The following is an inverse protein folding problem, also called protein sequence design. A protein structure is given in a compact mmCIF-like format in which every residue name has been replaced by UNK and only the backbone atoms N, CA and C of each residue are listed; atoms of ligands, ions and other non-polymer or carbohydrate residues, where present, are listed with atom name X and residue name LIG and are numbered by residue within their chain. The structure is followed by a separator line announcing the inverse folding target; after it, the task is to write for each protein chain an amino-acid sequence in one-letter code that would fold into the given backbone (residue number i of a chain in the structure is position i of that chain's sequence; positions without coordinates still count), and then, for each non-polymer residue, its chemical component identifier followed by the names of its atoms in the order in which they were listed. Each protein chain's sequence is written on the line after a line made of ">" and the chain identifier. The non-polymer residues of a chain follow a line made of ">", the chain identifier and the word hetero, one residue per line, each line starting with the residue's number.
data_IF_442545125861
#
_entry.id   IF_442545125861
#
_cell.length_a   1.000
_cell.length_b   1.000
_cell.length_c   1.000
_cell.angle_alpha   90.00
_cell.angle_beta   90.00
_cell.angle_gamma   90.00
#
_symmetry.space_group_name_H-M   'P 1'
#
loop_
_entity.id
_entity.type
_entity.pdbx_description
1 polymer ?
#
# COMPACT_ATOMS: atom_id res chain seq x y z
N UNK A 1 -8.61 -33.57 -14.44
CA UNK A 1 -9.41 -33.39 -13.97
C UNK A 1 -10.05 -33.91 -12.37
N UNK A 2 -9.12 -35.02 -12.10
CA UNK A 2 -9.92 -35.31 -10.51
C UNK A 2 -8.93 -34.55 -9.19
N UNK A 3 -7.63 -33.95 -9.67
CA UNK A 3 -7.79 -32.95 -8.79
C UNK A 3 -8.14 -31.50 -8.67
N UNK A 4 -9.01 -31.17 -10.13
CA UNK A 4 -9.77 -29.66 -9.81
C UNK A 4 -11.08 -30.30 -9.27
N UNK A 5 -11.44 -31.53 -9.21
CA UNK A 5 -12.54 -32.15 -8.23
C UNK A 5 -12.36 -32.09 -6.86
N UNK A 6 -11.50 -32.36 -6.23
CA UNK A 6 -10.82 -32.35 -4.78
C UNK A 6 -10.79 -30.90 -4.67
N UNK A 7 -10.06 -30.28 -5.17
CA UNK A 7 -9.95 -29.05 -4.84
C UNK A 7 -11.03 -28.31 -4.91
N UNK A 8 -12.08 -28.65 -5.05
CA UNK A 8 -13.77 -27.55 -5.38
C UNK A 8 -14.36 -28.13 -3.88
N UNK A 9 -13.85 -29.62 -3.80
CA UNK A 9 -14.44 -30.10 -2.65
C UNK A 9 -14.33 -29.17 -1.61
N UNK A 10 -12.76 -29.80 -1.47
CA UNK A 10 -12.12 -28.97 -0.26
C UNK A 10 -12.50 -27.58 0.23
N UNK A 11 -12.64 -26.90 -1.29
CA UNK A 11 -12.88 -25.09 -1.42
C UNK A 11 -14.56 -25.13 -0.40
N UNK A 12 -15.18 -25.63 -0.88
CA UNK A 12 -16.98 -26.10 -0.47
C UNK A 12 -16.99 -26.37 1.37
N UNK A 13 -16.07 -27.12 1.80
CA UNK A 13 -15.66 -27.60 2.93
C UNK A 13 -14.96 -26.33 3.39
N UNK A 14 -14.55 -25.59 3.12
CA UNK A 14 -13.66 -24.33 3.78
C UNK A 14 -14.20 -22.85 3.68
N UNK A 15 -15.57 -22.67 2.94
CA UNK A 15 -15.77 -21.25 2.59
C UNK A 15 -17.60 -21.68 3.12
N UNK A 16 -18.09 -22.96 3.16
CA UNK A 16 -19.27 -23.03 3.20
C UNK A 16 -20.27 -22.65 1.86
N UNK A 17 -19.75 -22.35 0.83
CA UNK A 17 -19.99 -21.64 -0.45
C UNK A 17 -18.89 -21.65 -1.58
N UNK A 18 -19.39 -21.50 -2.85
CA UNK A 18 -18.85 -21.80 -3.82
C UNK A 18 -17.75 -20.22 -4.34
N UNK A 19 -16.39 -20.88 -4.52
CA UNK A 19 -15.52 -19.62 -4.81
C UNK A 19 -16.27 -18.75 -5.81
N UNK A 20 -17.02 -18.90 -6.95
CA UNK A 20 -17.28 -18.18 -8.09
C UNK A 20 -18.39 -18.45 -8.30
N UNK A 21 -19.82 -17.58 -8.59
CA UNK A 21 -20.95 -17.78 -9.17
C UNK A 21 -21.52 -17.59 -10.54
N UNK A 22 -21.27 -17.59 -11.77
CA UNK A 22 -21.17 -16.83 -12.73
C UNK A 22 -22.77 -16.60 -12.71
N UNK A 23 -23.70 -16.97 -12.47
CA UNK A 23 -25.02 -16.44 -12.39
C UNK A 23 -25.41 -15.41 -11.68
N UNK A 24 -24.43 -15.32 -10.53
CA UNK A 24 -24.61 -14.10 -9.66
C UNK A 24 -24.22 -12.75 -9.62
N UNK A 25 -22.79 -13.13 -10.84
CA UNK A 25 -21.67 -12.30 -11.12
C UNK A 25 -22.48 -11.38 -12.85
N UNK A 26 -23.03 -12.32 -13.67
CA UNK A 26 -23.61 -12.31 -15.10
C UNK A 26 -24.70 -12.17 -14.83
N UNK A 27 -25.47 -12.32 -14.37
CA UNK A 27 -26.60 -12.21 -14.70
C UNK A 27 -27.57 -10.71 -14.43
N UNK A 28 -27.59 -10.06 -15.34
CA UNK A 28 -28.20 -8.73 -15.68
C UNK A 28 -29.48 -8.56 -15.98
N UNK A 29 -30.19 -9.49 -14.87
CA UNK A 29 -31.35 -8.80 -15.05
C UNK A 29 -32.16 -7.66 -13.92
N UNK A 30 -32.10 -6.96 -14.65
CA UNK A 30 -32.23 -5.09 -14.21
C UNK A 30 -31.20 -4.55 -13.70
N UNK A 31 -30.28 -4.67 -14.36
CA UNK A 31 -29.01 -2.83 -14.57
C UNK A 31 -28.67 -3.20 -12.92
N UNK A 32 -28.41 -4.18 -12.08
CA UNK A 32 -27.55 -4.42 -11.30
C UNK A 32 -26.43 -4.48 -11.54
N UNK A 33 -25.14 -4.08 -10.64
CA UNK A 33 -23.66 -4.56 -10.93
C UNK A 33 -23.86 -5.95 -10.63
N UNK A 34 -22.23 -6.52 -11.05
CA UNK A 34 -22.14 -7.99 -10.16
C UNK A 34 -21.93 -8.17 -8.77
N UNK A 35 -22.38 -9.11 -8.38
CA UNK A 35 -22.09 -9.97 -6.81
C UNK A 35 -21.59 -10.69 -6.62
N UNK A 36 -20.83 -10.92 -5.97
CA UNK A 36 -19.72 -11.74 -5.70
C UNK A 36 -19.93 -12.59 -4.30
N UNK A 37 -19.97 -14.17 -4.39
CA UNK A 37 -20.16 -15.11 -3.23
C UNK A 37 -19.21 -14.71 -2.13
N UNK A 38 -19.46 -14.89 -1.06
CA UNK A 38 -19.00 -14.73 0.39
C UNK A 38 -17.82 -15.13 -0.02
N UNK A 39 -17.77 -16.43 -0.25
CA UNK A 39 -16.43 -17.04 -0.20
C UNK A 39 -15.13 -16.02 -1.16
N UNK A 40 -15.69 -15.80 -2.08
CA UNK A 40 -14.66 -14.72 -2.99
C UNK A 40 -14.26 -13.31 -2.46
N UNK A 41 -15.50 -12.59 -1.42
CA UNK A 41 -15.59 -11.62 -0.89
C UNK A 41 -14.08 -11.86 0.44
N UNK A 42 -13.85 -12.94 1.16
CA UNK A 42 -13.20 -13.35 2.27
C UNK A 42 -12.32 -13.63 2.18
N UNK A 43 -11.62 -14.35 0.66
CA UNK A 43 -10.60 -15.01 0.17
C UNK A 43 -9.81 -14.03 -0.67
N UNK A 44 -10.40 -13.79 -1.76
CA UNK A 44 -9.36 -13.14 -3.01
C UNK A 44 -9.09 -11.42 -2.43
N UNK A 45 -10.41 -11.02 -1.93
CA UNK A 45 -10.35 -9.75 -2.06
C UNK A 45 -9.48 -9.29 -0.34
N UNK A 46 -9.72 -9.75 0.52
CA UNK A 46 -8.79 -9.92 1.27
C UNK A 46 -7.23 -10.31 0.97
N UNK A 47 -7.32 -11.45 0.13
CA UNK A 47 -6.21 -11.97 0.12
C UNK A 47 -4.72 -11.21 -0.81
N UNK A 48 -5.40 -10.61 -1.76
CA UNK A 48 -4.81 -9.51 -2.32
C UNK A 48 -4.37 -8.45 -2.14
N UNK A 49 -4.32 -7.51 -1.38
CA UNK A 49 -3.79 -6.93 -0.45
C UNK A 49 -2.70 -7.14 0.26
N UNK A 50 -2.93 -7.89 1.10
CA UNK A 50 -1.76 -8.67 2.15
C UNK A 50 -0.96 -9.82 1.26
N UNK A 51 -1.21 -10.89 0.36
CA UNK A 51 -0.22 -10.94 -0.26
C UNK A 51 1.00 -9.97 -1.55
N UNK A 52 0.03 -9.14 -2.03
CA UNK A 52 1.11 -7.69 -1.97
C UNK A 52 2.10 -7.16 -1.46
N UNK A 53 1.48 -7.02 0.11
CA UNK A 53 2.73 -7.01 1.20
C UNK A 53 3.60 -7.79 1.55
N UNK A 54 2.61 -9.24 1.47
CA UNK A 54 4.04 -10.60 1.78
C UNK A 54 5.30 -10.79 1.27
N UNK A 55 5.04 -10.77 -0.45
CA UNK A 55 5.70 -10.96 -1.62
C UNK A 55 6.75 -9.50 -1.79
N UNK A 56 6.65 -8.39 -1.85
CA UNK A 56 7.14 -7.66 -1.68
C UNK A 56 8.09 -7.09 -0.67
N UNK A 57 7.30 -7.40 0.62
CA UNK A 57 8.83 -7.64 1.80
C UNK A 57 9.79 -7.87 2.02
N UNK A 58 10.02 -9.22 1.33
CA UNK A 58 11.61 -9.38 1.30
C UNK A 58 12.56 -8.81 0.58
N UNK A 59 11.95 -8.37 -0.92
CA UNK A 59 12.21 -7.98 -1.60
C UNK A 59 12.22 -6.07 -1.07
N UNK A 60 11.39 -5.59 -0.59
CA UNK A 60 11.74 -4.30 -0.22
C UNK A 60 12.70 -4.24 0.97
N UNK A 61 12.44 -5.18 1.85
CA UNK A 61 13.47 -5.19 3.28
C UNK A 61 14.66 -4.88 2.89
N UNK A 62 15.21 -5.72 1.90
CA UNK A 62 16.45 -5.84 1.29
C UNK A 62 16.96 -4.26 0.12
N UNK A 63 15.86 -3.90 -0.35
CA UNK A 63 16.02 -2.63 -0.70
C UNK A 63 16.29 -1.28 0.38
N UNK A 64 15.84 -1.31 1.17
CA UNK A 64 15.56 -0.65 2.47
C UNK A 64 17.15 -0.62 3.12
N UNK A 65 18.12 -2.08 3.49
CA UNK A 65 19.26 -1.91 4.36
C UNK A 65 20.12 -1.60 2.85
N UNK A 66 20.07 -2.12 2.05
CA UNK A 66 21.31 -1.51 0.95
C UNK A 66 20.94 -0.07 0.88
N UNK A 67 20.34 0.76 0.95
CA UNK A 67 19.88 2.50 0.37
C UNK A 67 19.70 2.85 2.03
N UNK A 68 20.58 2.58 2.99
CA UNK A 68 20.22 3.17 4.17
C UNK A 68 20.51 4.63 3.75
N UNK A 69 19.88 5.73 4.12
CA UNK A 69 19.68 7.54 4.29
C UNK A 69 19.80 7.37 5.95
N UNK A 70 19.70 9.17 5.85
CA UNK A 70 19.60 9.33 7.08
C UNK A 70 18.71 8.98 8.08
N UNK A 71 18.55 9.07 9.00
CA UNK A 71 17.04 9.08 9.69
C UNK A 71 16.34 10.29 10.07
N UNK A 72 15.06 10.03 9.70
CA UNK A 72 14.27 10.85 9.76
C UNK A 72 13.64 11.53 10.65
N UNK A 73 13.37 12.57 11.60
CA UNK A 73 12.49 13.28 12.78
C UNK A 73 11.20 12.18 12.44
N UNK A 74 11.18 12.45 13.89
CA UNK A 74 9.13 11.90 13.88
C UNK A 74 7.98 12.95 13.31
N UNK A 75 7.30 12.87 12.30
CA UNK A 75 6.52 13.80 11.83
C UNK A 75 5.24 13.58 12.66
N UNK A 76 4.46 14.38 12.80
CA UNK A 76 2.75 14.17 13.14
C UNK A 76 2.12 13.11 12.50
N UNK A 77 2.10 13.61 11.06
CA UNK A 77 1.55 12.80 10.23
C UNK A 77 1.97 10.39 10.17
N UNK A 78 3.72 11.18 10.36
CA UNK A 78 4.02 9.59 10.61
C UNK A 78 3.33 8.71 11.91
N UNK A 79 2.99 9.50 12.92
CA UNK A 79 2.03 9.39 14.41
C UNK A 79 1.19 8.62 14.27
N UNK A 80 0.33 9.30 12.94
CA UNK A 80 -1.30 9.56 12.85
C UNK A 80 -1.55 8.19 11.86
N UNK A 81 -0.26 7.88 10.87
CA UNK A 81 -0.36 7.11 9.89
C UNK A 81 -0.16 5.32 10.77
N UNK A 82 0.70 5.50 11.82
CA UNK A 82 1.11 4.43 12.77
C UNK A 82 -0.04 3.91 13.86
N UNK A 83 -0.55 5.28 14.19
CA UNK A 83 -1.57 4.63 14.96
C UNK A 83 -3.27 3.81 14.35
N UNK A 84 -3.51 4.39 13.03
CA UNK A 84 -4.37 4.21 12.14
C UNK A 84 -4.37 2.82 12.06
N UNK A 85 -3.25 2.70 11.61
CA UNK A 85 -2.31 0.85 11.35
C UNK A 85 -3.05 0.08 11.82
N UNK A 86 -2.94 0.88 13.61
CA UNK A 86 -2.12 0.23 15.09
C UNK A 86 -3.69 -0.13 15.43
N UNK A 87 -4.88 0.89 15.04
CA UNK A 87 -6.18 0.79 15.00
C UNK A 87 -6.53 -0.57 14.64
N UNK A 88 -6.87 -0.12 13.13
CA UNK A 88 -6.95 -1.34 11.89
C UNK A 88 -6.40 -2.53 12.45
N UNK A 89 -5.76 -2.83 12.91
CA UNK A 89 -5.43 -4.43 13.52
C UNK A 89 -6.26 -5.13 14.58
N UNK A 90 -6.38 -3.78 16.10
CA UNK A 90 -7.58 -3.62 16.96
C UNK A 90 -8.60 -4.04 16.09
N UNK A 91 -9.36 -3.37 15.44
CA UNK A 91 -10.65 -3.41 15.09
C UNK A 91 -10.70 -4.81 14.45
N UNK A 92 -10.00 -5.15 13.82
CA UNK A 92 -10.25 -7.04 13.15
C UNK A 92 -9.82 -8.22 14.53
N UNK A 93 -8.72 -7.88 15.50
CA UNK A 93 -8.92 -8.41 16.25
C UNK A 93 -10.28 -8.02 17.90
N UNK A 94 -10.53 -7.42 17.32
CA UNK A 94 -12.03 -7.26 18.37
C UNK A 94 -12.88 -8.02 17.69
N UNK A 95 -13.09 -7.84 16.34
CA UNK A 95 -14.08 -8.73 15.64
C UNK A 95 -13.79 -10.11 15.73
N UNK A 96 -12.66 -10.63 15.54
CA UNK A 96 -12.34 -11.69 16.03
C UNK A 96 -12.97 -12.72 17.29
N UNK A 97 -12.47 -11.77 18.30
CA UNK A 97 -12.84 -12.24 19.46
C UNK A 97 -14.41 -11.86 19.82
N UNK A 98 -15.03 -11.12 19.38
CA UNK A 98 -16.35 -11.15 19.32
C UNK A 98 -17.03 -12.24 18.59
N UNK A 99 -16.50 -12.46 17.42
CA UNK A 99 -17.19 -14.11 16.32
C UNK A 99 -16.63 -15.45 17.70
N UNK A 100 -15.64 -15.15 18.50
CA UNK A 100 -15.24 -16.59 19.04
C UNK A 100 -16.04 -16.44 19.96
N UNK A 101 -16.62 -15.50 21.15
CA UNK A 101 -16.95 -15.52 21.95
C UNK A 101 -18.80 -16.02 22.07
N UNK A 102 -19.47 -15.12 20.54
CA UNK A 102 -20.76 -15.54 20.60
C UNK A 102 -21.03 -16.47 19.84
N UNK A 103 -20.09 -17.22 19.54
CA UNK A 103 -20.29 -18.70 19.04
C UNK A 103 -21.48 -19.01 17.37
N UNK A 104 -21.18 -17.38 16.71
CA UNK A 104 -21.78 -17.18 15.66
C UNK A 104 -21.92 -18.42 14.66
N UNK A 105 -22.73 -19.27 14.59
CA UNK A 105 -23.11 -20.49 13.62
C UNK A 105 -22.49 -20.67 12.40
N UNK A 106 -22.10 -19.18 11.74
CA UNK A 106 -22.20 -18.67 10.32
C UNK A 106 -20.88 -18.41 10.35
N UNK A 107 -20.06 -18.39 11.42
CA UNK A 107 -18.42 -18.20 10.97
C UNK A 107 -18.06 -19.26 10.73
N UNK A 108 -17.22 -18.87 9.52
CA UNK A 108 -16.66 -20.19 8.71
C UNK A 108 -14.65 -19.88 9.23
N UNK A 109 -14.19 -21.68 8.97
CA UNK A 109 -12.59 -21.32 9.05
C UNK A 109 -11.86 -20.08 8.42
N UNK A 110 -12.36 -19.70 6.89
CA UNK A 110 -11.84 -18.66 6.24
C UNK A 110 -11.69 -17.32 6.80
N UNK A 111 -13.25 -16.72 7.74
CA UNK A 111 -13.10 -15.58 8.45
C UNK A 111 -11.97 -15.70 9.59
N UNK A 112 -11.69 -16.70 10.03
CA UNK A 112 -10.32 -16.35 11.47
C UNK A 112 -8.97 -16.78 10.52
N UNK A 113 -8.93 -16.79 9.12
CA UNK A 113 -8.25 -16.98 8.44
C UNK A 113 -7.61 -15.60 8.01
N UNK A 114 -8.79 -15.56 7.27
CA UNK A 114 -8.91 -13.94 6.76
C UNK A 114 -8.24 -12.75 8.13
N UNK A 115 -9.19 -13.08 8.82
CA UNK A 115 -8.70 -12.01 9.80
C UNK A 115 -7.20 -11.88 10.48
N UNK A 116 -6.85 -13.04 10.99
CA UNK A 116 -5.58 -13.17 10.93
C UNK A 116 -4.43 -12.77 10.02
N UNK A 117 -4.41 -13.09 8.74
CA UNK A 117 -4.03 -12.62 7.42
C UNK A 117 -3.93 -10.64 7.64
N UNK A 118 -5.18 -10.49 7.92
CA UNK A 118 -5.00 -8.67 7.75
C UNK A 118 -4.41 -8.32 8.96
N UNK A 119 -4.62 -9.23 10.51
CA UNK A 119 -3.72 -8.34 11.36
C UNK A 119 -2.58 -8.60 11.34
N UNK A 120 -1.50 -9.47 10.90
CA UNK A 120 -0.61 -9.51 10.54
C UNK A 120 -0.10 -8.58 9.28
N UNK A 121 -1.04 -8.61 8.30
CA UNK A 121 -0.68 -7.65 7.13
C UNK A 121 -0.27 -5.84 7.57
N UNK A 122 -1.10 -5.65 8.47
CA UNK A 122 -1.40 -4.47 9.54
C UNK A 122 -0.33 -4.40 10.05
N UNK A 123 0.06 -4.92 11.20
CA UNK A 123 1.17 -4.67 12.19
C UNK A 123 2.46 -4.71 11.07
N UNK A 124 2.29 -5.62 10.04
CA UNK A 124 3.81 -5.58 8.79
C UNK A 124 4.14 -3.75 8.08
N UNK A 125 2.71 -3.84 8.11
CA UNK A 125 2.76 -2.45 7.16
C UNK A 125 3.33 -1.09 8.36
N UNK A 126 2.91 -1.08 9.25
CA UNK A 126 3.29 -0.39 10.77
C UNK A 126 4.84 -0.52 11.13
N UNK A 127 5.38 -1.61 10.99
CA UNK A 127 6.73 -2.05 11.09
C UNK A 127 7.54 -1.58 10.07
N UNK A 128 6.77 -1.38 8.70
CA UNK A 128 7.37 -1.08 7.71
C UNK A 128 7.87 0.66 7.94
N UNK A 129 6.52 1.02 8.37
CA UNK A 129 6.28 2.64 8.07
C UNK A 129 7.31 3.33 9.08
N UNK A 130 7.97 2.19 10.28
CA UNK A 130 8.99 2.95 11.18
C UNK A 130 10.52 2.08 10.53
N UNK A 131 10.45 1.38 9.97
CA UNK A 131 11.63 0.90 9.03
C UNK A 131 12.17 2.04 8.29
N UNK A 132 11.45 2.33 7.47
CA UNK A 132 11.37 3.42 6.39
C UNK A 132 11.75 4.71 6.70
N UNK A 133 11.08 5.33 8.04
CA UNK A 133 11.71 6.46 8.91
C UNK A 133 13.27 6.62 8.98
N UNK A 134 13.32 5.23 9.51
CA UNK A 134 14.83 4.79 10.44
C UNK A 134 15.80 5.30 9.02
N UNK A 135 15.39 4.80 7.99
CA UNK A 135 16.39 4.84 6.73
C UNK A 135 15.84 5.94 5.59
N UNK A 136 15.51 6.98 6.06
CA UNK A 136 15.21 8.10 5.30
C UNK A 136 14.32 7.80 3.81
N UNK A 137 13.29 7.08 4.26
CA UNK A 137 12.80 6.87 2.76
C UNK A 137 11.48 8.22 2.87
N UNK A 138 11.24 8.79 2.38
CA UNK A 138 10.35 10.13 1.79
C UNK A 138 9.14 9.67 1.68
N UNK A 139 8.91 8.71 0.85
CA UNK A 139 7.54 8.05 0.13
C UNK A 139 7.46 6.51 -0.43
N UNK A 140 6.76 6.24 0.69
CA UNK A 140 7.15 4.23 -0.32
C UNK A 140 6.09 4.09 -0.95
N UNK A 141 6.12 3.71 -2.18
CA UNK A 141 5.51 2.90 -3.59
C UNK A 141 4.91 1.80 -2.76
N UNK A 142 5.54 0.74 -1.80
CA UNK A 142 4.94 -0.68 -1.31
C UNK A 142 3.62 -0.05 -0.48
N UNK A 143 3.45 0.62 0.20
CA UNK A 143 3.02 0.85 1.18
C UNK A 143 1.69 1.49 0.77
N UNK A 144 2.27 2.68 -0.42
CA UNK A 144 1.02 3.31 -1.44
C UNK A 144 0.21 2.49 -2.11
N UNK A 145 0.75 1.23 -2.74
CA UNK A 145 -0.04 0.37 -3.57
C UNK A 145 -0.40 -0.51 -2.79
N UNK A 146 -0.20 -0.96 -1.42
CA UNK A 146 -0.69 -1.83 -0.49
C UNK A 146 -2.33 -0.97 0.24
N UNK A 147 -2.37 -0.12 0.31
CA UNK A 147 -2.96 0.84 0.79
C UNK A 147 -4.35 0.99 -0.32
N UNK A 148 -3.37 0.87 -1.57
CA UNK A 148 -4.89 1.43 -2.80
C UNK A 148 -5.12 0.18 -2.94
N UNK A 149 -4.89 -0.95 -2.77
CA UNK A 149 -5.74 -2.21 -3.51
C UNK A 149 -6.55 -2.85 -2.23
N UNK A 150 -6.09 -1.57 -0.79
CA UNK A 150 -6.84 -2.15 0.56
C UNK A 150 -8.49 -1.70 0.25
N UNK A 151 -8.13 -0.28 -0.48
CA UNK A 151 -9.49 0.58 -0.28
C UNK A 151 -10.15 -0.08 -1.56
N UNK A 152 -9.40 -0.46 -2.56
CA UNK A 152 -10.30 -0.86 -3.73
C UNK A 152 -11.54 -1.98 -3.42
N UNK A 153 -10.63 -3.08 -2.80
CA UNK A 153 -11.09 -4.14 -2.11
C UNK A 153 -12.59 -3.98 -1.53
N UNK A 154 -11.83 -2.89 -0.49
CA UNK A 154 -12.66 -2.88 0.27
C UNK A 154 -14.05 -1.87 -0.14
N UNK A 155 -13.90 -1.40 -1.05
CA UNK A 155 -14.94 -0.77 -2.03
C UNK A 155 -15.86 -1.67 -2.54
N UNK A 156 -15.44 -2.76 -3.26
CA UNK A 156 -16.45 -3.65 -3.56
C UNK A 156 -17.04 -4.85 -2.11
N UNK A 157 -16.34 -4.92 -1.26
CA UNK A 157 -16.86 -5.11 -0.25
C UNK A 157 -18.21 -4.27 0.05
N UNK A 158 -17.90 -2.80 0.52
CA UNK A 158 -19.03 -1.59 1.05
C UNK A 158 -20.26 -2.21 0.09
N UNK A 159 -19.35 -1.86 -1.07
CA UNK A 159 -20.84 -2.03 -2.41
C UNK A 159 -21.75 -3.53 -2.05
N UNK A 160 -20.88 -4.68 -1.71
CA UNK A 160 -22.07 -5.76 -1.67
C UNK A 160 -22.75 -6.04 -0.67
N UNK A 161 -22.08 -4.95 0.81
CA UNK A 161 -22.33 -5.25 2.02
C UNK A 161 -23.63 -3.85 1.59
N UNK A 162 -23.79 -2.99 1.24
CA UNK A 162 -25.09 -1.77 0.70
C UNK A 162 -25.88 -2.69 0.79
N UNK A 163 -25.97 -3.52 -0.78
CA UNK A 163 -26.97 -3.36 -1.57
C UNK A 163 -27.67 -5.07 -1.12
N UNK A 164 -26.72 -5.64 -0.17
CA UNK A 164 -27.97 -6.78 1.23
C UNK A 164 -28.40 -6.12 1.88
N UNK A 165 -28.06 -4.93 2.52
CA UNK A 165 -29.12 -4.45 3.15
C UNK A 165 -28.63 -4.44 4.53
N UNK A 166 -27.49 -5.33 4.89
CA UNK A 166 -26.57 -5.40 6.21
C UNK A 166 -26.69 -4.07 6.96
N UNK A 167 -26.65 -2.75 7.10
CA UNK A 167 -27.38 -2.08 7.76
C UNK A 167 -28.72 -2.22 8.23
N UNK A 168 -29.67 -2.96 7.97
CA UNK A 168 -30.66 -3.49 8.22
C UNK A 168 -31.10 -4.33 9.41
N UNK A 169 -30.20 -5.69 9.05
CA UNK A 169 -29.82 -7.10 10.00
C UNK A 169 -28.83 -6.87 10.45
N UNK A 170 -27.55 -6.50 10.89
CA UNK A 170 -26.57 -6.56 11.55
C UNK A 170 -25.98 -5.00 11.78
N UNK A 171 -26.44 -3.99 12.38
CA UNK A 171 -26.09 -2.96 12.17
C UNK A 171 -24.98 -2.22 12.93
N UNK A 172 -24.34 -3.56 14.13
CA UNK A 172 -23.09 -3.41 14.68
C UNK A 172 -21.89 -3.65 14.04
N UNK A 173 -21.82 -5.10 13.30
CA UNK A 173 -21.03 -5.41 12.19
C UNK A 173 -20.49 -4.27 11.41
N UNK A 174 -22.11 -3.77 10.47
CA UNK A 174 -21.84 -2.87 9.00
C UNK A 174 -21.08 -1.48 9.63
N UNK A 175 -21.63 -1.19 10.84
CA UNK A 175 -20.39 0.27 11.64
C UNK A 175 -18.98 0.13 11.72
N UNK A 176 -18.81 -1.41 12.45
CA UNK A 176 -17.50 -1.87 12.67
C UNK A 176 -16.76 -1.57 11.40
N UNK A 177 -17.30 -2.40 10.09
CA UNK A 177 -17.19 -2.46 9.06
C UNK A 177 -16.48 -1.07 8.42
N UNK A 178 -17.91 -0.14 8.67
CA UNK A 178 -17.72 1.25 7.46
C UNK A 178 -16.75 1.93 8.38
N UNK A 179 -16.45 1.73 10.16
CA UNK A 179 -14.84 2.71 10.73
C UNK A 179 -13.68 2.01 9.98
N UNK A 180 -13.91 1.18 9.93
CA UNK A 180 -12.47 0.29 9.27
C UNK A 180 -12.22 0.43 7.71
N UNK A 181 -13.42 0.73 6.86
CA UNK A 181 -13.38 1.34 5.69
C UNK A 181 -12.63 2.68 5.69
N UNK A 182 -13.28 3.76 6.54
CA UNK A 182 -13.10 4.94 6.65
C UNK A 182 -11.53 5.02 7.22
N UNK A 183 -11.04 4.36 8.11
CA UNK A 183 -9.83 4.56 8.25
C UNK A 183 -8.15 4.24 7.34
N UNK A 184 -9.15 3.45 6.25
CA UNK A 184 -8.53 2.88 5.11
C UNK A 184 -8.17 3.59 4.15
N UNK A 185 -9.44 4.96 3.93
CA UNK A 185 -9.77 6.42 3.20
C UNK A 185 -8.60 7.25 4.06
N UNK A 186 -8.77 7.24 5.03
CA UNK A 186 -7.66 8.08 5.51
C UNK A 186 -6.08 7.72 5.63
N UNK A 187 -5.69 6.40 5.68
CA UNK A 187 -4.85 5.74 5.23
C UNK A 187 -3.85 5.97 4.21
N UNK A 188 -4.68 6.16 2.83
CA UNK A 188 -4.38 6.05 1.49
C UNK A 188 -4.18 8.19 1.64
N UNK A 189 -5.14 9.15 2.04
CA UNK A 189 -4.91 10.10 2.01
C UNK A 189 -3.30 10.78 2.69
N UNK A 190 -3.58 9.95 3.78
CA UNK A 190 -1.88 10.48 4.30
C UNK A 190 -1.00 10.08 3.52
N UNK A 191 -0.82 8.81 2.79
CA UNK A 191 0.18 8.75 2.57
C UNK A 191 0.14 9.36 0.71
N UNK A 192 -0.54 10.09 -0.14
CA UNK A 192 -0.63 10.99 -0.55
C UNK A 192 0.00 11.93 -0.24
N UNK A 193 0.15 12.90 1.19
CA UNK A 193 1.79 13.45 1.59
C UNK A 193 2.67 13.21 1.86
N UNK A 194 3.84 14.00 1.03
CA UNK A 194 4.97 13.92 1.57
C UNK A 194 5.44 14.38 3.29
N UNK A 195 6.34 13.92 3.51
CA UNK A 195 6.62 13.55 4.85
C UNK A 195 7.64 14.49 4.61
N UNK A 196 7.86 16.02 4.59
CA UNK A 196 9.34 16.34 4.35
C UNK A 196 9.53 17.08 5.49
N UNK A 197 11.14 16.56 5.98
CA UNK A 197 11.43 17.06 6.78
C UNK A 197 12.09 18.85 6.91
N UNK A 198 11.31 19.29 8.01
CA UNK A 198 11.12 21.05 8.45
C UNK A 198 12.25 21.59 8.27
N UNK A 199 13.53 21.10 8.06
CA UNK A 199 15.05 21.58 7.61
C UNK A 199 16.03 20.75 6.70
N UNK A 200 15.96 21.79 5.89
CA UNK A 200 16.97 21.97 5.33
C UNK A 200 17.67 23.21 5.22
N UNK A 201 19.09 23.82 5.84
CA UNK A 201 19.20 25.14 6.02
C UNK A 201 19.65 25.59 4.53
N UNK A 202 18.31 26.29 4.58
CA UNK A 202 18.21 26.59 3.09
C UNK A 202 19.50 27.87 2.77
N UNK A 203 20.30 28.46 3.61
CA UNK A 203 21.66 28.95 3.33
C UNK A 203 22.48 28.74 2.69
N UNK A 204 22.65 27.41 2.75
CA UNK A 204 23.76 26.73 2.49
C UNK A 204 23.58 26.19 0.87
N UNK A 205 22.84 26.26 0.38
CA UNK A 205 22.24 26.06 -0.85
C UNK A 205 22.18 27.45 -1.61
N UNK A 206 23.58 27.32 -2.54
CA UNK A 206 23.53 28.28 -4.21
C UNK A 206 22.73 27.83 -5.25
N UNK A 207 21.30 26.98 -4.88
CA UNK A 207 20.25 26.66 -5.98
C UNK A 207 19.23 25.93 -5.06
N UNK A 208 18.12 25.95 -6.17
CA UNK A 208 17.09 25.26 -5.70
C UNK A 208 17.44 23.88 -4.76
N UNK A 209 16.63 23.49 -3.65
CA UNK A 209 16.63 22.16 -3.63
C UNK A 209 15.76 21.23 -4.47
N UNK A 210 16.50 19.87 -4.59
CA UNK A 210 15.51 19.12 -6.01
C UNK A 210 13.70 18.88 -5.36
N UNK A 211 13.05 19.39 -5.70
CA UNK A 211 11.58 19.09 -5.40
C UNK A 211 11.02 17.29 -5.51
N UNK A 212 11.68 16.58 -6.19
CA UNK A 212 11.89 15.17 -6.56
C UNK A 212 11.82 14.55 -5.34
N UNK A 213 13.30 14.47 -4.38
CA UNK A 213 13.39 14.21 -3.33
C UNK A 213 12.34 14.36 -2.13
N UNK A 214 11.85 15.07 -1.92
CA UNK A 214 10.60 15.83 -1.14
C UNK A 214 9.33 15.56 -1.97
N UNK A 215 8.89 15.00 -2.83
CA UNK A 215 7.78 14.74 -3.76
C UNK A 215 7.30 13.42 -3.07
N UNK A 216 5.68 13.25 -2.84
CA UNK A 216 4.96 12.25 -2.13
C UNK A 216 4.99 11.07 -3.30
N UNK A 217 5.44 9.90 -2.85
CA UNK A 217 4.70 8.47 -4.18
C UNK A 217 3.55 9.19 -5.11
N UNK A 218 2.66 9.86 -5.43
CA UNK A 218 1.29 10.08 -6.22
C UNK A 218 2.61 11.05 -7.53
N UNK A 219 3.10 12.31 -6.64
CA UNK A 219 3.48 12.76 -7.52
C UNK A 219 4.87 12.87 -7.86
N UNK A 220 5.50 11.63 -7.79
CA UNK A 220 6.80 10.63 -8.39
C UNK A 220 6.30 10.20 -9.68
N UNK A 221 5.27 9.49 -9.20
CA UNK A 221 4.75 8.78 -10.64
C UNK A 221 4.33 9.23 -11.37
N UNK A 222 3.37 10.71 -11.41
CA UNK A 222 2.96 11.66 -11.70
C UNK A 222 4.06 12.34 -12.95
N UNK A 223 5.26 12.86 -12.25
CA UNK A 223 5.99 13.81 -12.82
C UNK A 223 5.60 15.16 -11.95
N UNK A 224 4.74 14.92 -11.33
CA UNK A 224 3.76 16.45 -10.78
C UNK A 224 4.94 17.41 -10.43
N UNK A 225 5.99 16.90 -9.59
CA UNK A 225 6.99 17.66 -8.90
C UNK A 225 7.85 18.64 -9.78
N UNK A 226 7.86 18.61 -11.21
CA UNK A 226 8.34 19.48 -12.02
C UNK A 226 7.29 20.38 -12.98
N UNK A 227 5.81 20.17 -12.21
CA UNK A 227 4.82 21.56 -13.56
C UNK A 227 5.56 22.67 -12.31
N UNK A 228 5.74 23.15 -11.71
CA UNK A 228 6.21 24.42 -11.35
C UNK A 228 7.30 24.89 -12.41
N UNK A 229 8.42 24.14 -12.38
CA UNK A 229 9.10 24.65 -13.43
C UNK A 229 9.12 24.69 -15.16
N UNK A 230 8.49 23.80 -15.30
CA UNK A 230 7.13 24.03 -16.47
C UNK A 230 6.70 24.83 -16.95
N UNK A 231 5.72 25.42 -15.85
CA UNK A 231 4.63 26.43 -16.25
C UNK A 231 5.33 27.94 -15.79
N UNK A 232 6.62 27.81 -15.52
CA UNK A 232 7.29 28.74 -15.26
C UNK A 232 8.48 29.14 -16.92
N UNK A 233 8.81 28.04 -17.37
CA UNK A 233 9.28 27.93 -18.75
C UNK A 233 8.21 28.38 -19.55
N UNK A 234 7.08 27.89 -19.46
CA UNK A 234 5.84 28.51 -20.28
C UNK A 234 5.68 29.79 -20.68
N UNK A 235 5.69 30.36 -18.85
CA UNK A 235 5.08 32.25 -19.23
C UNK A 235 6.64 32.96 -19.43
N UNK A 236 8.23 32.41 -19.07
CA UNK A 236 9.12 32.87 -19.17
C UNK A 236 10.12 32.32 -19.57
N UNK A 237 11.32 32.65 -19.94
CA UNK A 237 12.46 32.54 -20.29
C UNK A 237 13.28 31.76 -18.76
N UNK A 238 13.60 30.22 -18.78
CA UNK A 238 14.50 30.19 -17.99
C UNK A 238 15.79 30.53 -17.99
N UNK A 239 16.11 30.93 -16.56
CA UNK A 239 17.22 31.04 -16.13
C UNK A 239 17.95 29.47 -15.45
N UNK A 240 19.85 29.94 -15.17
CA UNK A 240 20.17 28.98 -14.59
C UNK A 240 20.14 28.96 -13.39
N UNK A 241 19.74 30.34 -12.89
CA UNK A 241 19.59 30.36 -11.44
C UNK A 241 17.88 29.48 -10.94
N UNK A 242 17.10 28.88 -12.26
CA UNK A 242 15.34 28.85 -12.07
C UNK A 242 15.94 26.89 -11.94
N UNK A 243 16.99 26.41 -11.94
CA UNK A 243 17.08 24.89 -12.10
C UNK A 243 17.11 24.48 -10.97
N UNK A 244 16.89 23.27 -10.41
CA UNK A 244 17.11 22.43 -9.50
C UNK A 244 18.15 22.16 -9.21
N UNK A 245 18.48 21.76 -8.21
CA UNK A 245 19.78 20.34 -7.76
C UNK A 245 19.70 19.35 -8.52
N UNK A 246 20.46 18.80 -9.07
CA UNK A 246 20.72 17.12 -9.26
C UNK A 246 20.68 16.66 -8.11
N UNK A 247 20.03 15.52 -8.22
CA UNK A 247 19.91 14.73 -7.37
C UNK A 247 21.15 14.07 -7.15
N UNK A 248 21.51 13.92 -6.18
CA UNK A 248 22.60 12.93 -5.44
C UNK A 248 23.40 11.63 -6.09
N UNK A 249 22.18 11.30 -6.54
CA UNK A 249 22.16 10.07 -7.53
C UNK A 249 22.57 9.99 -8.82
N UNK A 250 22.19 11.06 -9.11
CA UNK A 250 22.24 11.07 -10.67
C UNK A 250 23.42 12.18 -11.11
N UNK A 251 24.50 12.35 -9.73
CA UNK A 251 26.00 13.20 -9.73
C UNK A 251 26.73 12.67 -10.83
N UNK A 252 27.20 13.36 -12.19
CA UNK A 252 28.06 12.36 -12.79
C UNK A 252 29.49 12.09 -11.80
N UNK A 253 30.18 12.56 -11.12
CA UNK A 253 31.24 12.00 -10.33
C UNK A 253 30.84 10.75 -9.52
N UNK A 254 29.49 10.39 -9.18
CA UNK A 254 29.49 9.48 -8.52
C UNK A 254 29.13 8.23 -9.92
N UNK A 255 28.14 8.44 -10.40
CA UNK A 255 28.07 7.51 -11.74
C UNK A 255 29.72 7.14 -12.30
N UNK A 256 30.03 8.51 -12.70
CA UNK A 256 31.66 7.88 -13.55
C UNK A 256 32.20 7.33 -12.57
N UNK A 257 32.61 7.53 -11.38
CA UNK A 257 33.17 6.36 -10.38
C UNK A 257 32.82 5.01 -10.51
N UNK A 258 31.38 5.10 -10.15
CA UNK A 258 30.97 3.22 -10.33
C UNK A 258 31.62 2.80 -11.41
N UNK A 259 31.14 3.20 -12.77
CA UNK A 259 31.06 2.84 -13.95
C UNK A 259 32.82 2.73 -14.64
N UNK A 260 33.65 3.44 -13.92
CA UNK A 260 35.08 3.29 -14.16
C UNK A 260 35.78 2.09 -13.46
N UNK A 261 34.91 1.84 -12.10
CA UNK A 261 35.48 0.82 -11.70
C UNK A 261 34.65 -0.42 -11.69
N UNK A 262 33.51 -0.28 -12.74
CA UNK A 262 32.98 -1.73 -13.37
C UNK A 262 33.58 -2.12 -14.70
N UNK A 263 33.84 -1.05 -15.62
CA UNK A 263 34.72 -1.17 -16.50
C UNK A 263 36.04 -1.49 -16.87
N UNK A 264 36.96 -0.82 -15.77
CA UNK A 264 38.34 -1.82 -15.32
C UNK A 264 38.31 -3.08 -15.05
N UNK A 265 37.60 -3.62 -14.30
CA UNK A 265 37.30 -4.86 -13.55
C UNK A 265 36.72 -6.00 -15.17
N UNK A 266 36.25 -5.66 -16.25
CA UNK A 266 35.70 -6.38 -16.86
C UNK A 266 36.80 -6.17 -18.04
N UNK A 267 37.59 -5.37 -17.99
CA UNK A 267 38.69 -4.58 -18.75
C UNK A 267 40.05 -5.65 -18.39
N UNK A 268 40.09 -6.11 -17.27
CA UNK A 268 40.95 -7.17 -16.52
C UNK A 268 40.48 -8.51 -17.19
N UNK A 269 39.38 -9.07 -17.34
CA UNK A 269 38.87 -10.07 -17.40
C UNK A 269 39.41 -10.61 -18.50
N UNK A 270 39.32 -9.75 -19.71
CA UNK A 270 39.51 -9.68 -20.92
C UNK A 270 40.44 -9.45 -21.31
N UNK A 271 41.82 -9.43 -20.75
CA UNK A 271 43.10 -9.68 -20.61
C UNK A 271 43.85 -10.46 -19.89
N UNK A 272 43.61 -11.86 -19.44
CA UNK A 272 43.43 -12.80 -19.23
C UNK A 272 42.34 -14.21 -19.97
#
# INVERSE_FOLDING_TARGET
>A
MHFMLMARDNFQVFCQSPLWNSSLTWSSNNGSWPQFTDCFQKTVLVWIPCGWLFLTLPYYSYYLITTRGKSRHITFFSILKTLLSFLLAVFVLCDLIVNIYYENTHVTAVDYIAGISQIIAYLCAMVLMQVERWMGVVASGVLFIYWLLSLLTGTVLCYNKVIMKQYETDILHFNVFLARYTFIVLEIVFHCFAEVPHKYDKKALQRKPNPELEASFPSKFTIHWITPLITKAFKNTLTEADLYQLNPRDNIKVISNKFFTAWNQEKAKCHQ
#
